data_IF_572359829270
#
_entry.id   IF_572359829270
#
_cell.length_a   1.000
_cell.length_b   1.000
_cell.length_c   1.000
_cell.angle_alpha   90.00
_cell.angle_beta   90.00
_cell.angle_gamma   90.00
#
_symmetry.space_group_name_H-M   'P 1'
#
loop_
_entity.id
_entity.type
_entity.pdbx_description
1 polymer ?
#
# COMPACT_ATOMS: atom_id res chain seq x y z
N UNK A 1 15.79 12.01 -17.63
CA UNK A 1 16.17 10.78 -16.79
C UNK A 1 15.18 10.17 -16.38
N UNK A 2 15.20 8.69 -17.24
CA UNK A 2 14.19 7.90 -16.77
C UNK A 2 14.21 7.67 -14.91
N UNK A 3 13.27 7.46 -14.09
CA UNK A 3 13.42 7.97 -12.74
C UNK A 3 13.32 6.33 -12.35
N UNK A 4 14.42 5.53 -12.42
CA UNK A 4 14.07 4.04 -11.76
C UNK A 4 13.61 4.17 -10.52
N UNK A 5 12.57 3.27 -10.42
CA UNK A 5 11.63 2.79 -9.44
C UNK A 5 12.23 1.54 -8.59
N UNK A 6 12.25 1.77 -7.36
CA UNK A 6 12.67 0.42 -6.61
C UNK A 6 10.82 -0.08 -6.55
N UNK A 7 11.12 -1.41 -6.01
CA UNK A 7 9.97 -2.09 -5.59
C UNK A 7 10.01 -2.88 -4.05
N UNK A 8 8.97 -2.45 -3.18
CA UNK A 8 8.67 -2.59 -2.33
C UNK A 8 7.72 -3.29 -1.51
N UNK A 9 8.12 -4.88 -0.89
CA UNK A 9 6.92 -5.39 -0.38
C UNK A 9 6.53 -4.71 0.91
N UNK A 10 5.02 -3.96 0.33
CA UNK A 10 4.57 -3.63 1.83
C UNK A 10 3.54 -4.41 2.33
N UNK A 11 3.00 -4.48 3.91
CA UNK A 11 1.93 -5.65 3.96
C UNK A 11 1.27 -4.69 5.46
N UNK A 12 -0.03 -4.52 5.12
CA UNK A 12 -1.16 -3.66 5.68
C UNK A 12 -1.90 -5.41 7.02
N UNK A 13 -2.38 -4.98 8.12
CA UNK A 13 -2.74 -6.10 9.07
C UNK A 13 -4.33 -5.53 8.90
N UNK A 14 -5.26 -5.84 8.58
CA UNK A 14 -6.83 -5.68 8.53
C UNK A 14 -7.94 -6.75 9.33
N UNK A 15 -8.26 -5.90 10.65
CA UNK A 15 -9.29 -7.12 11.28
C UNK A 15 -10.35 -6.33 10.91
N UNK A 16 -11.35 -7.22 10.48
CA UNK A 16 -12.86 -7.39 10.46
C UNK A 16 -13.54 -8.29 11.02
N UNK A 17 -14.46 -8.12 12.13
CA UNK A 17 -15.25 -8.84 12.93
C UNK A 17 -14.57 -9.45 13.77
N UNK A 18 -13.47 -9.03 13.80
CA UNK A 18 -12.09 -9.90 15.35
C UNK A 18 -11.39 -10.64 14.53
N UNK A 19 -11.16 -10.68 13.15
CA UNK A 19 -10.55 -11.93 12.27
C UNK A 19 -9.68 -10.58 11.59
N UNK A 20 -8.30 -11.25 12.07
CA UNK A 20 -7.00 -10.51 11.87
C UNK A 20 -6.74 -11.11 10.68
N UNK A 21 -6.31 -10.59 9.11
CA UNK A 21 -5.61 -10.78 7.98
C UNK A 21 -4.90 -9.71 7.35
N UNK A 22 -3.81 -10.61 7.17
CA UNK A 22 -2.48 -9.86 6.58
C UNK A 22 -2.37 -9.99 5.33
N UNK A 23 -2.15 -8.38 4.96
CA UNK A 23 -2.63 -8.13 2.84
C UNK A 23 -0.65 -7.51 2.76
N UNK A 24 -0.95 -8.00 1.67
CA UNK A 24 0.46 -7.91 0.66
C UNK A 24 0.27 -7.05 -0.76
N UNK A 25 1.23 -5.81 -0.54
CA UNK A 25 1.21 -5.66 -1.77
C UNK A 25 2.71 -5.23 -2.54
N UNK A 26 2.85 -5.30 -3.78
CA UNK A 26 4.50 -4.65 -4.44
C UNK A 26 3.81 -3.41 -4.58
N UNK A 27 4.97 -2.41 -4.14
CA UNK A 27 4.45 -1.14 -4.38
C UNK A 27 6.03 -0.34 -4.92
N UNK A 28 6.01 0.29 -6.04
CA UNK A 28 7.03 0.97 -6.96
C UNK A 28 6.75 2.64 -6.63
N UNK A 29 8.08 3.02 -6.37
CA UNK A 29 8.14 4.45 -6.20
C UNK A 29 9.56 4.46 -6.32
N UNK A 30 10.10 5.93 -5.76
CA UNK A 30 11.71 6.20 -6.12
C UNK A 30 12.57 5.60 -4.79
N UNK A 31 11.81 6.58 -3.99
CA UNK A 31 12.49 6.02 -2.19
C UNK A 31 11.56 5.59 -1.71
N UNK A 32 12.19 5.10 -0.45
CA UNK A 32 11.16 4.78 1.02
C UNK A 32 10.20 5.69 1.46
N UNK A 33 10.45 7.15 1.28
CA UNK A 33 9.33 7.95 1.73
C UNK A 33 8.27 8.17 1.13
N UNK A 34 8.57 8.14 -0.11
CA UNK A 34 7.40 7.95 -1.03
C UNK A 34 6.22 6.48 -1.11
N UNK A 35 7.28 5.56 -0.91
CA UNK A 35 6.73 4.07 -1.00
C UNK A 35 6.02 4.33 0.43
N UNK A 36 6.18 4.50 1.71
CA UNK A 36 5.83 4.79 2.87
C UNK A 36 4.44 5.51 2.83
N UNK A 37 4.47 6.75 2.11
CA UNK A 37 3.63 7.58 1.79
C UNK A 37 2.30 7.12 1.06
N UNK A 38 2.74 6.08 0.06
CA UNK A 38 1.24 5.50 -0.52
C UNK A 38 0.97 4.54 0.13
N UNK A 39 1.56 3.76 0.92
CA UNK A 39 1.23 2.61 1.63
C UNK A 39 0.24 3.36 3.25
N UNK A 40 0.98 4.27 3.55
CA UNK A 40 -0.06 5.00 4.30
C UNK A 40 -1.49 5.53 4.00
N UNK A 41 -1.40 6.47 3.00
CA UNK A 41 -2.53 6.81 2.40
C UNK A 41 -3.15 5.85 1.99
N UNK A 42 -2.94 4.33 1.52
CA UNK A 42 -3.37 3.10 1.11
C UNK A 42 -4.57 2.52 2.69
N UNK A 43 -4.13 2.47 3.73
CA UNK A 43 -4.45 2.39 4.92
C UNK A 43 -5.51 3.13 5.28
N UNK A 44 -5.20 4.80 5.00
CA UNK A 44 -6.23 5.61 5.45
C UNK A 44 -7.37 5.73 4.77
N UNK A 45 -7.81 5.48 3.14
CA UNK A 45 -8.40 5.13 2.34
C UNK A 45 -8.90 3.54 2.21
N UNK A 46 -8.72 2.92 2.91
CA UNK A 46 -9.03 1.32 3.27
C UNK A 46 -10.79 1.44 3.09
N UNK A 47 -11.56 2.25 3.70
CA UNK A 47 -12.67 2.36 3.61
C UNK A 47 -12.67 3.84 3.95
N UNK A 48 -14.38 3.91 3.18
CA UNK A 48 -14.65 5.26 2.81
C UNK A 48 -15.03 6.16 4.21
N UNK A 49 -15.34 5.42 5.41
CA UNK A 49 -15.24 6.58 6.78
C UNK A 49 -14.41 6.35 7.43
N UNK A 50 -13.00 7.09 7.41
CA UNK A 50 -12.03 6.70 8.60
C UNK A 50 -12.93 7.51 9.94
N UNK A 51 -13.00 6.62 10.76
CA UNK A 51 -13.30 6.98 11.93
C UNK A 51 -12.48 8.01 13.01
N UNK A 52 -10.93 6.98 13.19
CA UNK A 52 -9.88 8.07 14.00
C UNK A 52 -8.89 7.39 13.49
N UNK A 53 -7.57 7.97 13.65
CA UNK A 53 -6.45 7.59 13.07
C UNK A 53 -5.81 7.70 14.09
N UNK A 54 -5.00 6.72 14.40
CA UNK A 54 -4.08 6.19 15.71
C UNK A 54 -2.65 6.44 15.03
N UNK A 55 -1.55 7.18 15.55
CA UNK A 55 -0.54 7.70 15.19
C UNK A 55 0.11 7.44 14.02
N UNK A 56 -0.94 8.04 13.18
CA UNK A 56 -0.80 7.71 11.77
C UNK A 56 -0.57 6.11 10.95
N UNK A 57 -0.01 5.14 12.00
CA UNK A 57 -0.13 3.88 11.27
C UNK A 57 -1.12 2.93 11.74
N UNK A 58 -2.46 3.62 12.27
CA UNK A 58 -3.50 2.58 12.76
C UNK A 58 -4.49 3.59 12.11
N UNK A 59 -5.51 2.98 11.55
CA UNK A 59 -6.84 3.40 10.57
C UNK A 59 -8.48 2.63 11.33
N UNK A 60 -9.33 3.23 12.09
CA UNK A 60 -10.39 2.94 12.70
C UNK A 60 -11.90 3.01 12.00
N UNK A 61 -12.25 2.16 11.53
CA UNK A 61 -13.27 2.03 10.33
C UNK A 61 -14.65 1.49 11.29
N UNK A 62 -15.89 1.64 10.42
CA UNK A 62 -17.00 0.87 11.01
C UNK A 62 -16.98 -0.28 11.24
N UNK A 63 -16.44 -1.09 10.11
CA UNK A 63 -16.06 -2.18 9.53
C UNK A 63 -14.80 -3.19 9.71
N UNK A 64 -13.95 -1.87 10.87
CA UNK A 64 -13.05 -2.81 11.28
C UNK A 64 -11.74 -1.86 11.28
N UNK A 65 -9.96 -2.48 11.25
CA UNK A 65 -8.94 -1.75 11.68
C UNK A 65 -8.47 -1.96 10.88
N UNK A 66 -7.44 -1.03 10.51
CA UNK A 66 -6.26 -1.42 9.14
C UNK A 66 -5.12 -0.75 9.93
N UNK A 67 -3.27 -1.43 9.90
CA UNK A 67 -2.46 -1.15 10.26
C UNK A 67 -1.37 -1.40 9.33
N UNK A 68 -0.83 -0.69 9.67
CA UNK A 68 0.52 -0.54 8.57
C UNK A 68 1.56 -1.77 9.75
N UNK A 69 1.93 -2.77 8.77
CA UNK A 69 2.84 -3.86 9.65
C UNK A 69 4.68 -4.29 9.05
N UNK A 70 5.00 -4.14 7.73
CA UNK A 70 5.75 -3.53 7.55
C UNK A 70 5.99 -3.24 5.77
N UNK A 71 7.23 -2.75 5.45
CA UNK A 71 7.48 -2.23 4.35
C UNK A 71 9.05 -3.08 4.27
N UNK A 72 9.31 -3.56 2.69
CA UNK A 72 10.68 -4.38 2.67
C UNK A 72 11.02 -4.49 1.21
N UNK A 73 12.18 -3.51 0.74
CA UNK A 73 12.85 -3.34 -0.32
C UNK A 73 13.29 -4.58 -0.73
N UNK A 74 13.00 -4.88 -2.28
CA UNK A 74 12.91 -6.07 -2.64
C UNK A 74 14.81 -5.47 -3.93
N UNK A 75 15.44 -6.96 -3.68
CA UNK A 75 15.96 -6.75 -4.36
C UNK A 75 15.57 -7.16 -6.19
N UNK A 76 16.47 -7.21 -7.37
CA UNK A 76 15.49 -7.80 -8.94
C UNK A 76 15.02 -9.45 -8.85
N UNK A 77 15.50 -10.11 -7.69
CA UNK A 77 15.27 -11.52 -8.02
C UNK A 77 13.83 -11.53 -6.85
N UNK A 78 14.33 -11.31 -6.10
CA UNK A 78 13.36 -11.23 -5.14
C UNK A 78 11.25 -10.54 -5.76
N UNK A 79 11.81 -9.26 -6.23
CA UNK A 79 10.35 -8.58 -6.98
C UNK A 79 10.56 -9.36 -8.11
N UNK A 80 11.52 -9.98 -9.17
CA UNK A 80 10.66 -11.10 -10.39
C UNK A 80 10.25 -12.01 -9.87
N UNK A 81 10.26 -12.85 -8.82
CA UNK A 81 9.77 -13.81 -8.37
C UNK A 81 8.33 -13.60 -7.48
N UNK A 82 8.36 -12.75 -6.96
CA UNK A 82 7.31 -11.92 -6.57
C UNK A 82 5.81 -11.29 -7.19
N UNK A 83 6.10 -11.06 -8.54
CA UNK A 83 5.63 -10.13 -9.82
C UNK A 83 5.09 -12.00 -10.63
N UNK A 84 5.64 -12.42 -10.43
CA UNK A 84 6.06 -13.50 -11.71
C UNK A 84 4.78 -14.81 -10.90
N UNK A 85 4.53 -14.58 -9.72
CA UNK A 85 3.78 -15.34 -8.82
C UNK A 85 1.87 -14.74 -9.39
N UNK A 86 1.85 -13.42 -9.55
CA UNK A 86 0.41 -13.18 -10.27
C UNK A 86 -0.62 -13.14 -8.88
N UNK A 87 -0.25 -13.03 -7.88
CA UNK A 87 -1.53 -12.99 -6.96
C UNK A 87 -1.02 -11.78 -6.25
N UNK A 88 -0.38 -10.57 -6.02
CA UNK A 88 -0.12 -9.88 -5.53
C UNK A 88 -0.60 -8.71 -6.38
N UNK A 89 -1.25 -8.10 -6.03
CA UNK A 89 -1.44 -6.30 -6.63
C UNK A 89 -0.25 -5.94 -6.48
N UNK A 90 0.12 -5.12 -7.88
CA UNK A 90 0.84 -3.94 -8.52
C UNK A 90 0.34 -2.82 -7.99
N UNK A 91 1.39 -1.56 -7.39
CA UNK A 91 0.87 -0.54 -7.61
C UNK A 91 2.33 0.71 -7.86
N UNK A 92 1.95 1.22 -8.32
CA UNK A 92 3.17 2.65 -8.53
C UNK A 92 2.42 3.89 -8.09
N UNK A 93 3.41 4.18 -6.62
CA UNK A 93 3.40 5.61 -6.59
C UNK A 93 3.99 6.65 -6.56
N UNK A 94 3.24 8.01 -7.02
CA UNK A 94 4.13 9.12 -7.54
C UNK A 94 3.26 10.29 -7.06
N UNK A 95 3.38 11.22 -7.28
CA UNK A 95 3.26 12.50 -6.42
C UNK A 95 4.30 13.53 -5.35
N UNK A 96 4.00 13.57 -4.43
CA UNK A 96 4.77 14.47 -3.34
C UNK A 96 4.45 13.86 -2.17
N UNK A 97 5.20 13.16 -1.56
CA UNK A 97 4.70 12.35 -0.11
C UNK A 97 3.51 12.86 0.99
N UNK A 98 3.21 13.56 0.77
CA UNK A 98 1.88 14.51 1.26
C UNK A 98 0.66 14.43 0.79
N UNK A 99 1.02 14.40 -0.97
CA UNK A 99 -0.18 14.16 -1.54
C UNK A 99 0.14 12.84 -2.14
N UNK A 100 0.23 11.79 -2.35
CA UNK A 100 0.72 10.47 -2.84
C UNK A 100 -0.02 10.28 -3.59
N UNK A 101 -0.35 9.75 -4.92
CA UNK A 101 -1.08 9.14 -6.10
C UNK A 101 -0.53 7.59 -6.24
N UNK A 102 -1.83 6.92 -6.17
CA UNK A 102 -1.24 5.35 -6.32
C UNK A 102 -2.25 4.71 -7.71
N UNK A 103 -1.07 4.03 -8.70
CA UNK A 103 -1.91 3.51 -10.03
C UNK A 103 -1.52 1.81 -9.69
N UNK A 104 -2.47 1.33 -10.16
CA UNK A 104 -2.70 -0.10 -10.88
C UNK A 104 -1.76 -0.17 -11.77
N UNK A 105 -1.16 -1.21 -12.72
CA UNK A 105 -0.49 -1.18 -13.46
C UNK A 105 -1.67 -0.65 -15.03
N UNK A 106 -2.65 -0.62 -15.34
CA UNK A 106 -3.65 -0.48 -15.79
C UNK A 106 -4.18 1.17 -15.59
N UNK A 107 -3.72 1.58 -14.84
CA UNK A 107 -3.87 3.41 -14.52
C UNK A 107 -4.96 3.83 -13.55
N UNK A 108 -5.68 2.67 -13.04
CA UNK A 108 -6.79 2.84 -12.38
C UNK A 108 -6.13 2.81 -11.04
N UNK A 109 -7.12 4.20 -10.30
CA UNK A 109 -6.68 4.55 -8.86
C UNK A 109 -6.99 3.59 -7.74
N UNK A 110 -6.77 3.75 -6.59
CA UNK A 110 -6.38 3.07 -5.64
C UNK A 110 -7.95 2.49 -5.49
N UNK A 111 -8.32 4.51 -4.63
CA UNK A 111 -9.48 4.63 -4.45
C UNK A 111 -10.65 4.32 -5.05
N UNK A 112 -10.74 4.26 -6.30
CA UNK A 112 -11.36 3.73 -7.30
C UNK A 112 -12.04 1.80 -7.05
N UNK A 113 -10.88 1.46 -6.60
CA UNK A 113 -10.90 -0.09 -6.35
C UNK A 113 -11.07 -0.27 -4.59
N UNK A 114 -11.18 0.64 -3.82
CA UNK A 114 -11.54 0.05 -1.88
C UNK A 114 -13.01 0.63 -2.03
N UNK A 115 -13.88 -0.70 -1.96
CA UNK A 115 -14.73 -0.37 -1.29
C UNK A 115 -15.28 -0.98 -0.26
#
# INVERSE_FOLDING_TARGET
METYLNTWLAGLSVDVDGTEMMVYYLVSATDLAQAEAGVMEMGRTWWPALKREDDRHRWEYPGGVVWFNSIVLLDDVENSILRGLKFLDAWTVTGAPDAPVLRDEWGNDWRDITR
#
